data_IF_393473796520
#
_entry.id   IF_393473796520
#
_cell.length_a   1.000
_cell.length_b   1.000
_cell.length_c   1.000
_cell.angle_alpha   90.00
_cell.angle_beta   90.00
_cell.angle_gamma   90.00
#
_symmetry.space_group_name_H-M   'P 1'
#
loop_
_entity.id
_entity.type
_entity.pdbx_description
1 polymer ?
#
# COMPACT_ATOMS: atom_id res chain seq x y z
N UNK A 1 -0.15 4.65 12.26
CA UNK A 1 0.62 4.86 13.39
C UNK A 1 2.03 4.63 13.51
N UNK A 2 2.86 5.95 13.03
CA UNK A 2 4.46 6.25 12.61
C UNK A 2 5.11 6.90 14.19
N UNK A 3 6.17 6.79 14.56
CA UNK A 3 6.56 7.03 15.69
C UNK A 3 6.91 8.49 15.46
N UNK A 4 7.09 9.75 16.19
CA UNK A 4 7.41 10.76 15.78
C UNK A 4 9.25 11.08 16.63
N UNK A 5 9.71 11.45 15.67
CA UNK A 5 11.58 11.57 16.01
C UNK A 5 12.03 12.89 16.48
N UNK A 6 12.67 12.39 17.88
CA UNK A 6 13.20 13.83 18.67
C UNK A 6 14.66 13.51 18.06
N UNK A 7 15.28 14.73 18.54
CA UNK A 7 16.61 15.50 18.12
C UNK A 7 17.95 14.99 17.52
N UNK A 8 18.89 15.67 16.87
CA UNK A 8 19.73 14.95 16.15
C UNK A 8 21.28 15.04 17.05
N UNK A 9 21.69 13.55 17.04
CA UNK A 9 23.24 13.97 16.94
C UNK A 9 23.75 13.83 15.56
N UNK A 10 24.92 14.43 15.10
CA UNK A 10 25.82 14.26 14.16
C UNK A 10 26.57 12.92 13.97
N UNK A 11 26.33 12.35 12.77
CA UNK A 11 26.86 10.92 12.79
C UNK A 11 27.82 11.39 11.25
N UNK A 12 29.35 10.86 11.25
CA UNK A 12 30.18 11.01 10.10
C UNK A 12 29.05 10.12 8.82
N UNK A 13 29.87 10.47 7.69
CA UNK A 13 28.86 9.88 6.41
C UNK A 13 29.36 8.30 6.01
N UNK A 14 28.43 7.68 6.78
CA UNK A 14 28.83 5.84 6.23
C UNK A 14 28.19 6.08 5.12
N UNK A 15 29.25 5.61 4.06
CA UNK A 15 28.51 5.16 2.65
C UNK A 15 27.53 4.54 2.88
N UNK A 16 26.59 5.15 2.33
CA UNK A 16 25.04 4.51 2.74
C UNK A 16 24.87 3.54 1.42
N UNK A 17 25.10 2.34 2.21
CA UNK A 17 24.71 1.08 1.22
C UNK A 17 23.01 1.27 0.84
N UNK A 18 22.60 1.11 -0.64
CA UNK A 18 21.31 1.53 -0.88
C UNK A 18 20.59 0.51 0.09
N UNK A 19 19.47 0.70 1.32
CA UNK A 19 18.70 -0.21 2.07
C UNK A 19 17.70 -0.67 0.46
N UNK A 20 17.68 -2.24 0.49
CA UNK A 20 17.32 -3.13 -0.33
C UNK A 20 15.53 -2.78 -0.20
N UNK A 21 14.77 -2.50 -1.63
CA UNK A 21 13.58 -2.82 -0.97
C UNK A 21 13.01 -4.45 -0.97
N UNK A 22 13.76 -5.06 -1.61
CA UNK A 22 13.24 -6.55 -1.92
C UNK A 22 13.71 -7.42 -0.59
N UNK A 23 12.95 -8.04 -0.72
CA UNK A 23 12.94 -9.12 0.35
C UNK A 23 12.84 -10.67 -0.04
N UNK A 24 12.87 -11.85 0.84
CA UNK A 24 12.98 -13.23 0.54
C UNK A 24 11.44 -13.60 1.36
N UNK A 25 10.22 -14.01 0.26
CA UNK A 25 8.90 -14.30 1.34
C UNK A 25 9.24 -15.78 1.90
N UNK A 26 8.51 -15.84 3.23
CA UNK A 26 8.34 -16.79 4.07
C UNK A 26 6.91 -16.91 3.76
N UNK A 27 6.75 -18.28 4.26
CA UNK A 27 5.00 -18.34 4.14
C UNK A 27 4.84 -18.39 5.58
N UNK A 28 5.57 -18.56 6.91
CA UNK A 28 5.41 -18.56 8.44
C UNK A 28 5.07 -17.19 8.57
N UNK A 29 5.66 -15.82 8.10
CA UNK A 29 5.19 -14.47 7.57
C UNK A 29 3.98 -14.03 6.89
N UNK A 30 3.80 -14.63 6.09
CA UNK A 30 2.54 -14.70 5.16
C UNK A 30 1.12 -15.03 6.04
N UNK A 31 1.16 -16.35 6.95
CA UNK A 31 0.28 -16.57 7.26
C UNK A 31 0.07 -16.11 8.69
N UNK A 32 1.06 -15.98 9.23
CA UNK A 32 1.05 -14.44 10.53
C UNK A 32 0.20 -13.37 10.29
N UNK A 33 0.72 -12.83 9.22
CA UNK A 33 0.41 -11.19 8.81
C UNK A 33 -1.32 -11.45 8.33
N UNK A 34 -1.73 -12.41 7.60
CA UNK A 34 -3.11 -12.96 7.51
C UNK A 34 -3.64 -12.86 8.72
N UNK A 35 -3.20 -13.78 9.58
CA UNK A 35 -4.38 -13.92 10.96
C UNK A 35 -4.26 -12.90 11.46
N UNK A 36 -3.30 -11.60 11.54
CA UNK A 36 -3.19 -10.41 12.72
C UNK A 36 -4.35 -9.63 11.37
N UNK A 37 -4.32 -9.38 10.51
CA UNK A 37 -5.06 -8.49 9.33
C UNK A 37 -6.42 -9.15 10.05
N UNK A 38 -6.83 -10.33 10.00
CA UNK A 38 -8.22 -10.69 9.71
C UNK A 38 -8.48 -10.49 11.10
N UNK A 39 -7.60 -10.05 12.50
CA UNK A 39 -8.12 -10.15 14.00
C UNK A 39 -7.96 -8.39 13.98
N UNK A 40 -7.63 -7.66 13.09
CA UNK A 40 -7.68 -6.04 12.95
C UNK A 40 -8.80 -6.11 12.76
N UNK A 41 -9.63 -6.52 11.64
CA UNK A 41 -11.19 -6.37 10.61
C UNK A 41 -11.76 -6.67 11.65
N UNK A 42 -11.33 -7.62 12.45
CA UNK A 42 -12.92 -7.99 13.43
C UNK A 42 -12.85 -7.01 14.17
N UNK A 43 -11.59 -6.18 15.10
CA UNK A 43 -12.32 -4.75 15.92
C UNK A 43 -12.77 -3.87 15.32
N UNK A 44 -12.18 -3.78 13.75
CA UNK A 44 -12.71 -2.79 13.11
C UNK A 44 -14.40 -2.96 13.03
N UNK A 45 -14.28 -3.70 12.35
CA UNK A 45 -15.86 -4.16 11.43
C UNK A 45 -16.46 -4.97 12.09
N UNK A 46 -16.17 -5.10 13.17
CA UNK A 46 -17.14 -6.41 14.17
C UNK A 46 -16.68 -7.61 13.61
N UNK A 47 -17.28 -8.80 14.70
CA UNK A 47 -16.88 -10.45 14.17
C UNK A 47 -16.79 -10.63 12.88
N UNK A 48 -18.26 -10.14 11.74
CA UNK A 48 -18.81 -10.79 10.65
C UNK A 48 -17.60 -10.03 9.77
N UNK A 49 -17.44 -8.84 10.33
CA UNK A 49 -16.60 -8.43 9.02
C UNK A 49 -15.01 -9.07 9.18
N UNK A 50 -14.65 -9.11 10.37
CA UNK A 50 -13.36 -10.44 10.90
C UNK A 50 -13.19 -11.85 9.95
N UNK A 51 -14.35 -12.45 10.18
CA UNK A 51 -14.55 -13.61 9.97
C UNK A 51 -14.45 -13.55 8.40
N UNK A 52 -15.37 -12.54 7.48
CA UNK A 52 -15.35 -12.39 6.15
C UNK A 52 -14.12 -12.29 5.18
N UNK A 53 -13.13 -11.36 5.85
CA UNK A 53 -11.91 -11.19 5.54
C UNK A 53 -10.86 -12.70 5.56
N UNK A 54 -11.06 -13.03 7.19
CA UNK A 54 -10.54 -14.52 7.20
C UNK A 54 -10.93 -15.95 6.16
N UNK A 55 -11.99 -15.77 5.83
CA UNK A 55 -12.41 -16.96 4.54
C UNK A 55 -12.08 -16.41 3.54
N UNK A 56 -12.09 -15.33 2.62
CA UNK A 56 -11.75 -15.02 1.28
C UNK A 56 -9.84 -15.16 1.23
N UNK A 57 -9.29 -14.60 2.74
CA UNK A 57 -7.24 -15.14 2.37
C UNK A 57 -7.58 -16.82 2.58
N UNK A 58 -8.06 -17.87 3.39
CA UNK A 58 -8.16 -19.13 3.25
C UNK A 58 -8.74 -19.86 2.31
N UNK A 59 -9.64 -19.20 1.20
CA UNK A 59 -10.16 -19.30 -0.27
C UNK A 59 -9.09 -19.18 -1.68
N UNK A 60 -8.27 -17.79 -1.28
CA UNK A 60 -7.40 -17.60 -1.73
C UNK A 60 -6.37 -17.09 -1.45
N UNK A 61 -5.27 -17.48 -1.69
CA UNK A 61 -3.53 -16.90 -1.71
C UNK A 61 -3.46 -15.08 -2.16
N UNK A 62 -3.73 -14.24 -1.47
CA UNK A 62 -4.09 -13.17 -1.20
C UNK A 62 -2.47 -12.35 -1.82
N UNK A 63 -1.37 -12.87 -1.41
CA UNK A 63 0.05 -12.41 -2.10
C UNK A 63 -0.05 -12.74 -3.71
N UNK A 64 -0.61 -14.05 -4.17
CA UNK A 64 -1.32 -14.36 -5.57
C UNK A 64 -2.05 -13.84 -5.67
N UNK A 65 -3.05 -13.63 -5.86
CA UNK A 65 -4.27 -12.74 -5.93
C UNK A 65 -3.62 -10.84 -6.36
N UNK A 66 -3.47 -10.71 -5.57
CA UNK A 66 -2.33 -8.92 -5.57
C UNK A 66 -1.82 -8.95 -6.79
N UNK A 67 -1.11 -10.27 -6.97
CA UNK A 67 -0.41 -10.38 -7.62
C UNK A 67 -0.14 -10.32 -9.27
N UNK A 68 -1.49 -10.93 -9.32
CA UNK A 68 -2.33 -11.04 -10.69
C UNK A 68 -3.03 -9.74 -10.81
N UNK A 69 -3.28 -9.22 -9.83
CA UNK A 69 -4.29 -7.37 -10.16
C UNK A 69 -3.17 -6.59 -10.97
N UNK A 70 -1.91 -7.00 -10.18
CA UNK A 70 -0.89 -5.28 -10.49
C UNK A 70 0.17 -6.06 -11.71
N UNK A 71 -0.54 -7.22 -12.30
CA UNK A 71 0.92 -7.68 -13.47
C UNK A 71 0.57 -6.65 -14.65
N UNK A 72 -0.10 -6.63 -15.13
CA UNK A 72 -0.44 -5.45 -16.40
C UNK A 72 0.50 -4.04 -16.27
N UNK A 73 0.56 -3.41 -14.45
CA UNK A 73 1.10 -2.33 -14.31
C UNK A 73 2.67 -2.64 -14.04
N UNK A 74 3.22 -3.93 -13.93
CA UNK A 74 4.31 -4.20 -14.05
C UNK A 74 5.02 -4.37 -12.23
N UNK A 75 4.27 -4.71 -11.41
CA UNK A 75 4.42 -4.68 -9.76
C UNK A 75 4.40 -6.15 -9.85
N UNK A 76 5.08 -6.50 -8.72
CA UNK A 76 5.85 -8.33 -8.51
C UNK A 76 5.23 -8.00 -7.00
N UNK A 77 4.91 -9.20 -6.30
CA UNK A 77 5.50 -9.35 -4.92
C UNK A 77 6.88 -9.37 -4.36
N UNK A 78 7.59 -9.25 -3.53
CA UNK A 78 8.86 -9.43 -3.15
C UNK A 78 9.78 -8.35 -3.07
N UNK A 79 8.84 -7.09 -3.59
CA UNK A 79 9.23 -5.70 -3.38
C UNK A 79 8.15 -4.70 -2.59
N UNK A 80 9.41 -3.98 -1.50
CA UNK A 80 8.13 -3.40 -0.82
C UNK A 80 8.00 -2.10 -1.72
N UNK A 81 8.66 -1.62 -2.50
CA UNK A 81 8.49 -0.49 -3.33
C UNK A 81 7.52 -0.65 -3.97
N UNK A 82 7.24 -2.17 -4.81
CA UNK A 82 5.96 -2.20 -5.45
C UNK A 82 4.80 -2.31 -5.14
N UNK A 83 5.02 -3.03 -3.38
CA UNK A 83 3.39 -2.87 -2.77
C UNK A 83 2.73 -1.84 -2.44
N UNK A 84 4.06 -0.83 -2.16
CA UNK A 84 3.92 0.76 -1.59
C UNK A 84 3.27 1.49 -2.68
N UNK A 85 3.68 1.35 -3.96
CA UNK A 85 3.36 2.10 -5.52
C UNK A 85 2.19 1.78 -6.29
N UNK A 86 1.43 0.12 -5.47
CA UNK A 86 -0.26 -0.30 -6.01
C UNK A 86 -0.47 0.49 -5.01
N UNK A 87 -0.14 0.79 -3.80
CA UNK A 87 -0.72 1.19 -2.44
C UNK A 87 -1.40 2.49 -2.73
N UNK A 88 -0.60 3.12 -3.19
CA UNK A 88 -0.32 4.63 -3.72
C UNK A 88 -1.75 4.69 -4.46
N UNK A 89 -1.00 4.41 -5.85
CA UNK A 89 -1.97 4.44 -7.03
C UNK A 89 -3.24 4.10 -6.80
N UNK A 90 -3.79 2.97 -6.39
CA UNK A 90 -5.01 2.91 -6.03
C UNK A 90 -6.07 3.99 -5.67
N UNK A 91 -5.36 4.33 -4.04
CA UNK A 91 -5.80 5.59 -3.40
C UNK A 91 -5.72 6.50 -4.06
N UNK A 92 -5.01 7.08 -5.25
CA UNK A 92 -4.74 7.79 -6.04
C UNK A 92 -6.13 8.35 -6.69
N UNK A 93 -6.46 7.09 -7.52
CA UNK A 93 -7.41 6.19 -8.13
C UNK A 93 -9.08 6.51 -7.52
N UNK A 94 -8.89 6.12 -6.25
CA UNK A 94 -10.37 6.62 -5.45
C UNK A 94 -10.36 7.70 -5.62
N UNK A 95 -9.79 8.26 -5.22
CA UNK A 95 -9.54 10.00 -4.42
C UNK A 95 -10.09 10.89 -5.60
N UNK A 96 -9.62 10.44 -6.65
CA UNK A 96 -9.71 11.81 -7.90
C UNK A 96 -11.01 11.09 -9.20
N UNK A 97 -11.40 9.39 -8.78
CA UNK A 97 -12.15 8.98 -10.15
C UNK A 97 -11.22 8.51 -11.51
N UNK A 98 -9.91 8.28 -10.97
CA UNK A 98 -8.80 8.57 -12.35
C UNK A 98 -9.02 6.86 -12.63
N UNK A 99 -7.43 7.34 -14.30
CA UNK A 99 -7.04 5.89 -14.31
C UNK A 99 -6.03 5.75 -13.93
N UNK A 100 -4.97 4.83 -13.93
CA UNK A 100 -3.30 4.71 -14.34
C UNK A 100 -3.26 4.16 -15.48
N UNK A 101 -1.73 3.64 -16.08
CA UNK A 101 -1.39 2.66 -17.13
C UNK A 101 -0.04 2.50 -16.19
N UNK A 102 0.60 1.69 -17.03
CA UNK A 102 1.58 0.98 -16.66
C UNK A 102 2.72 1.83 -17.00
N UNK A 103 3.06 2.75 -17.48
CA UNK A 103 3.95 3.88 -17.46
C UNK A 103 3.75 4.68 -16.08
N UNK A 104 2.72 5.30 -15.35
CA UNK A 104 1.92 5.97 -14.44
C UNK A 104 2.55 4.90 -13.20
N UNK A 105 2.56 3.86 -13.57
CA UNK A 105 2.19 3.13 -12.28
C UNK A 105 3.93 3.03 -11.91
N UNK A 106 4.62 2.83 -12.94
CA UNK A 106 6.27 2.41 -12.54
C UNK A 106 6.66 3.59 -11.98
N UNK A 107 6.67 5.00 -12.68
CA UNK A 107 6.75 6.08 -12.56
C UNK A 107 6.62 6.61 -10.91
N UNK A 108 5.24 5.91 -10.01
CA UNK A 108 5.73 6.01 -8.69
C UNK A 108 6.25 5.08 -8.05
N UNK A 109 6.46 4.27 -8.45
CA UNK A 109 7.48 2.80 -8.00
C UNK A 109 8.83 3.65 -8.06
N UNK A 110 9.41 4.08 -8.68
CA UNK A 110 10.39 4.69 -8.54
C UNK A 110 10.60 6.24 -8.09
N UNK A 111 9.70 6.43 -8.19
CA UNK A 111 9.02 7.94 -6.72
C UNK A 111 9.37 7.32 -5.56
N UNK A 112 9.01 5.91 -5.22
CA UNK A 112 8.60 5.50 -3.92
C UNK A 112 9.52 5.33 -3.16
N UNK A 113 10.64 4.17 -4.05
CA UNK A 113 11.62 3.30 -4.14
C UNK A 113 13.05 4.33 -3.25
N UNK A 114 13.23 5.55 -3.48
CA UNK A 114 14.03 5.96 -2.53
C UNK A 114 13.15 6.76 -1.14
N UNK A 115 11.84 6.85 -1.39
CA UNK A 115 11.63 7.52 0.34
C UNK A 115 11.70 6.41 1.11
N UNK A 116 11.44 4.90 0.53
CA UNK A 116 11.69 3.80 1.46
C UNK A 116 12.80 3.92 1.91
N UNK A 117 13.89 3.63 0.93
CA UNK A 117 15.52 3.56 0.94
C UNK A 117 16.30 4.77 2.07
N UNK A 118 15.34 6.22 2.19
CA UNK A 118 15.95 7.25 2.71
C UNK A 118 15.15 6.89 4.18
N UNK A 119 13.99 5.92 4.54
CA UNK A 119 13.66 5.59 5.61
C UNK A 119 14.46 4.65 7.23
N UNK A 120 14.60 5.33 8.28
CA UNK A 120 15.60 4.81 9.45
C UNK A 120 14.60 3.72 9.36
N UNK A 121 13.44 3.84 10.03
CA UNK A 121 12.59 2.59 10.47
C UNK A 121 12.56 1.70 9.74
N UNK A 122 12.27 1.69 8.16
CA UNK A 122 12.56 0.85 7.08
C UNK A 122 13.86 0.33 7.32
N UNK A 123 14.89 0.86 7.05
CA UNK A 123 16.17 0.72 6.93
C UNK A 123 16.71 -0.78 7.67
N UNK A 124 15.88 -0.52 9.33
CA UNK A 124 16.34 -1.00 10.44
C UNK A 124 15.27 -2.62 10.19
N UNK A 125 14.82 -2.98 9.42
CA UNK A 125 13.85 -3.93 8.85
C UNK A 125 14.54 -5.64 8.72
N UNK A 126 14.34 -6.43 8.80
CA UNK A 126 14.66 -7.50 8.60
C UNK A 126 13.81 -8.22 7.12
N UNK A 127 14.34 -9.15 7.02
CA UNK A 127 13.38 -9.60 5.48
C UNK A 127 11.88 -9.97 5.73
N UNK A 128 11.70 -10.75 6.71
CA UNK A 128 10.32 -10.65 7.44
C UNK A 128 9.38 -9.58 7.62
N UNK A 129 10.51 -8.86 8.42
CA UNK A 129 9.58 -6.93 8.60
C UNK A 129 9.17 -6.57 7.27
N UNK A 130 9.95 -6.51 6.33
CA UNK A 130 9.92 -5.89 5.32
C UNK A 130 8.80 -6.91 4.25
N UNK A 131 8.35 -7.92 4.28
CA UNK A 131 7.57 -8.81 4.25
C UNK A 131 6.19 -8.62 4.33
N UNK A 132 6.17 -8.30 6.04
CA UNK A 132 4.93 -7.95 6.83
C UNK A 132 4.73 -7.16 6.22
N UNK A 133 5.45 -5.79 6.36
CA UNK A 133 5.05 -4.51 5.71
C UNK A 133 4.07 -4.39 4.11
N UNK A 134 4.62 -5.03 3.69
CA UNK A 134 4.46 -5.59 1.98
C UNK A 134 3.24 -5.81 1.91
N UNK A 135 2.97 -7.31 2.97
CA UNK A 135 1.54 -7.84 2.74
C UNK A 135 0.23 -7.04 3.15
N UNK A 136 0.69 -6.32 4.21
CA UNK A 136 0.00 -5.22 5.17
C UNK A 136 -0.75 -4.57 3.66
N UNK A 137 0.38 -4.05 2.71
CA UNK A 137 -0.43 -3.04 2.20
C UNK A 137 -1.05 -3.89 1.19
N UNK A 138 -0.90 -5.07 0.69
CA UNK A 138 -1.17 -6.00 -0.17
C UNK A 138 -2.52 -6.33 0.26
N UNK A 139 -2.71 -6.68 1.32
CA UNK A 139 -3.86 -6.82 1.97
C UNK A 139 -5.57 -5.61 1.50
N UNK A 140 -4.58 -4.41 2.53
CA UNK A 140 -5.37 -3.19 2.39
C UNK A 140 -5.85 -2.67 0.95
N UNK A 141 -4.72 -3.00 0.16
CA UNK A 141 -4.83 -2.85 -1.67
C UNK A 141 -6.10 -3.64 -1.61
N UNK A 142 -6.12 -5.14 -2.14
CA UNK A 142 -7.27 -6.13 -2.20
C UNK A 142 -8.69 -6.04 -1.64
N UNK A 143 -8.52 -5.12 -0.36
CA UNK A 143 -10.26 -5.06 0.78
C UNK A 143 -10.25 -3.52 -0.19
N UNK A 144 -9.76 -2.47 -0.45
CA UNK A 144 -9.93 -1.15 -1.03
C UNK A 144 -10.47 -1.52 -2.59
N UNK A 145 -9.91 -2.28 -3.41
CA UNK A 145 -10.21 -2.54 -4.39
C UNK A 145 -11.06 -3.22 -4.88
N UNK A 146 -11.34 -4.19 -4.07
CA UNK A 146 -13.01 -5.34 -4.33
C UNK A 146 -13.94 -3.98 -3.78
N UNK A 147 -14.09 -3.33 -2.81
CA UNK A 147 -14.77 -2.28 -2.59
C UNK A 147 -15.24 -1.22 -3.46
N UNK A 148 -14.05 -0.91 -3.78
CA UNK A 148 -14.21 0.23 -4.99
C UNK A 148 -14.75 -0.50 -6.85
N UNK A 149 -14.16 -1.64 -7.13
CA UNK A 149 -15.05 -2.07 -7.93
C UNK A 149 -16.28 -2.82 -7.74
N UNK A 150 -16.73 -2.88 -7.17
CA UNK A 150 -18.05 -2.98 -6.20
C UNK A 150 -18.68 -2.38 -6.72
N UNK A 151 -18.69 -0.89 -6.32
CA UNK A 151 -19.13 0.26 -6.00
C UNK A 151 -19.51 0.63 -7.65
N UNK A 152 -18.17 0.81 -8.62
CA UNK A 152 -18.25 1.09 -9.70
C UNK A 152 -19.06 -0.11 -10.98
N UNK A 153 -19.24 -1.33 -10.18
CA UNK A 153 -19.61 -2.07 -10.90
C UNK A 153 -21.56 -2.24 -10.58
N UNK A 154 -21.81 -1.79 -9.58
CA UNK A 154 -23.54 -1.38 -9.11
C UNK A 154 -23.75 0.42 -9.37
N UNK A 155 -22.80 1.00 -10.18
CA UNK A 155 -23.07 2.82 -10.72
C UNK A 155 -23.39 3.24 -9.02
N UNK A 156 -22.92 2.84 -7.46
CA UNK A 156 -22.99 3.56 -6.69
C UNK A 156 -21.92 4.68 -6.29
N UNK A 157 -22.33 6.09 -7.05
CA UNK A 157 -21.67 6.94 -7.45
C UNK A 157 -21.71 7.73 -5.78
N UNK A 158 -22.41 7.30 -4.46
CA UNK A 158 -22.23 7.89 -3.24
C UNK A 158 -20.96 6.87 -3.01
N UNK A 159 -21.11 5.49 -2.72
CA UNK A 159 -20.03 4.58 -2.26
C UNK A 159 -18.80 4.72 -2.90
N UNK A 160 -18.57 5.29 -4.48
CA UNK A 160 -17.26 5.56 -4.64
C UNK A 160 -16.88 6.97 -4.15
N UNK A 161 -17.66 7.78 -3.96
CA UNK A 161 -17.38 9.22 -3.27
C UNK A 161 -17.05 8.81 -1.92
N UNK A 162 -17.24 8.10 -1.28
CA UNK A 162 -16.83 7.70 0.34
C UNK A 162 -15.85 6.96 0.21
N UNK A 163 -15.24 6.10 -0.63
CA UNK A 163 -14.17 5.36 -0.82
C UNK A 163 -12.73 6.51 -0.95
N UNK A 164 -13.42 7.40 -2.06
CA UNK A 164 -12.49 8.25 -2.28
C UNK A 164 -11.94 9.25 -1.27
N UNK A 165 -13.07 9.47 -0.19
CA UNK A 165 -13.09 10.50 1.03
C UNK A 165 -12.25 10.02 1.78
N UNK A 166 -12.58 8.82 1.95
CA UNK A 166 -12.04 7.73 3.25
C UNK A 166 -10.20 7.75 2.69
N UNK A 167 -10.04 7.33 1.23
CA UNK A 167 -8.39 7.38 0.93
C UNK A 167 -8.21 8.76 1.51
N UNK A 168 -8.27 10.00 0.72
CA UNK A 168 -7.88 11.09 1.09
C UNK A 168 -7.59 11.57 2.62
N UNK A 169 -8.64 11.15 3.48
CA UNK A 169 -8.67 11.17 4.74
C UNK A 169 -7.76 10.41 5.17
N UNK A 170 -6.91 9.36 5.11
CA UNK A 170 -6.12 8.35 5.48
C UNK A 170 -4.69 8.77 5.10
N UNK A 171 -4.31 9.59 3.80
CA UNK A 171 -3.50 9.86 3.25
C UNK A 171 -3.01 11.48 4.00
N UNK A 172 -4.17 12.33 4.48
CA UNK A 172 -3.89 12.88 4.98
C UNK A 172 -3.07 13.24 6.76
N UNK A 173 -4.12 11.83 7.32
CA UNK A 173 -3.59 11.73 8.49
C UNK A 173 -2.39 11.21 8.68
N UNK A 174 -2.01 10.16 7.45
CA UNK A 174 -0.86 9.57 7.90
C UNK A 174 0.40 9.58 7.50
N UNK A 175 0.34 10.58 6.22
CA UNK A 175 1.56 10.47 5.40
C UNK A 175 1.49 12.09 5.34
N UNK A 176 0.83 13.06 5.56
CA UNK A 176 0.65 14.35 5.61
C UNK A 176 0.46 14.95 3.98
N UNK A 177 -0.78 13.93 3.41
CA UNK A 177 -0.38 14.23 1.71
C UNK A 177 -2.06 14.53 1.20
N UNK A 178 -2.44 15.31 0.75
CA UNK A 178 -3.75 15.31 0.13
C UNK A 178 -3.50 14.82 -1.39
N UNK A 179 -4.07 13.85 -1.76
CA UNK A 179 -4.55 12.92 -2.38
C UNK A 179 -4.77 13.44 -3.99
N UNK A 180 -5.96 14.79 -3.47
CA UNK A 180 -6.55 15.58 -4.68
C UNK A 180 -5.71 16.79 -4.88
N UNK A 181 -4.69 17.01 -4.66
CA UNK A 181 -3.93 17.88 -4.80
C UNK A 181 -2.74 17.64 -5.60
N UNK A 182 -2.97 15.87 -6.05
CA UNK A 182 -1.55 15.62 -7.11
C UNK A 182 -2.42 15.25 -8.14
N UNK A 183 -1.89 14.81 -9.07
CA UNK A 183 -1.92 14.39 -10.56
C UNK A 183 -0.96 13.56 -10.88
N UNK A 184 -1.17 12.17 -11.17
CA UNK A 184 -0.78 10.92 -11.85
C UNK A 184 -0.06 11.46 -13.33
N UNK A 185 1.31 11.24 -13.29
CA UNK A 185 2.18 11.45 -14.46
C UNK A 185 2.73 10.56 -14.70
N UNK A 186 3.66 10.06 -16.11
CA UNK A 186 4.45 9.85 -16.72
C UNK A 186 6.09 9.68 -15.29
N UNK A 187 6.16 11.01 -14.57
CA UNK A 187 6.98 11.24 -13.91
C UNK A 187 6.12 10.99 -12.43
N UNK A 188 5.08 9.76 -12.44
CA UNK A 188 4.86 9.88 -11.18
C UNK A 188 3.65 10.69 -10.67
N UNK A 189 3.64 10.47 -9.55
CA UNK A 189 2.51 11.98 -8.49
C UNK A 189 3.29 13.20 -8.47
N UNK A 190 2.80 14.13 -8.93
CA UNK A 190 3.01 15.50 -9.03
C UNK A 190 2.13 16.22 -8.41
N UNK A 191 2.33 17.29 -7.72
CA UNK A 191 1.63 18.57 -7.10
C UNK A 191 0.37 19.17 -8.71
N UNK A 192 -0.61 19.56 -8.57
CA UNK A 192 -1.19 19.95 -9.34
C UNK A 192 -1.23 21.65 -9.44
N UNK A 193 -0.49 21.57 -10.57
CA UNK A 193 -0.52 23.25 -11.11
C UNK A 193 -1.89 23.83 -10.80
#
# INVERSE_FOLDING_TARGET
LFPQAGAAASARPATRGTTPTTYRASPAVSARVQKQFSEFMARQAGADGGRQVADAMRRTDPVRNWSQLVASDGLRPGDSADALAAYWVLNWVMANRGDNNRAQTLAVREQVRPMIAANPAYSNLNEGQRQEFSEVLMLNFLIQQAAYVDAMKRGDQRAQQQLGDAAVARFRNEMGVDLRTLTLTDRGLVQRR
#
